data_IF_474909382163
#
_entry.id   IF_474909382163
#
_cell.length_a   1.000
_cell.length_b   1.000
_cell.length_c   1.000
_cell.angle_alpha   90.00
_cell.angle_beta   90.00
_cell.angle_gamma   90.00
#
_symmetry.space_group_name_H-M   'P 1'
#
loop_
_entity.id
_entity.type
_entity.pdbx_description
1 polymer ?
#
# COMPACT_ATOMS: atom_id res chain seq x y z
N UNK A 1 -12.52 2.44 8.79
CA UNK A 1 -12.26 3.02 7.48
C UNK A 1 -11.09 2.23 6.96
N UNK A 2 -10.58 2.65 5.82
CA UNK A 2 -9.44 2.03 5.25
C UNK A 2 -8.62 3.09 4.58
N UNK A 3 -7.35 2.76 4.41
CA UNK A 3 -6.43 3.47 3.57
C UNK A 3 -5.70 2.50 2.73
N UNK A 4 -5.34 2.99 1.57
CA UNK A 4 -4.73 2.19 0.56
C UNK A 4 -3.43 2.79 0.18
N UNK A 5 -2.46 1.93 -0.09
CA UNK A 5 -1.10 2.41 -0.25
C UNK A 5 -0.53 1.61 -1.41
N UNK A 6 -0.05 2.31 -2.41
CA UNK A 6 0.83 1.73 -3.41
C UNK A 6 2.25 1.67 -2.82
N UNK A 7 2.86 0.50 -2.73
CA UNK A 7 4.17 0.35 -2.08
C UNK A 7 5.27 -0.03 -3.07
N UNK A 8 5.07 0.26 -4.35
CA UNK A 8 6.09 0.04 -5.36
C UNK A 8 6.69 1.37 -5.80
N UNK A 9 7.58 1.32 -6.78
CA UNK A 9 8.11 2.51 -7.43
C UNK A 9 6.96 3.32 -8.09
N UNK A 10 7.11 4.66 -8.22
CA UNK A 10 6.13 5.51 -8.87
C UNK A 10 5.82 5.12 -10.30
N UNK A 11 6.68 4.33 -10.92
CA UNK A 11 6.57 3.90 -12.28
C UNK A 11 5.24 3.24 -12.60
N UNK A 12 4.73 2.42 -11.66
CA UNK A 12 3.40 1.87 -11.87
C UNK A 12 2.35 2.97 -11.69
N UNK A 13 2.54 3.83 -10.68
CA UNK A 13 1.59 4.87 -10.30
C UNK A 13 1.30 5.82 -11.47
N UNK A 14 2.34 6.10 -12.26
CA UNK A 14 2.26 6.96 -13.43
C UNK A 14 1.28 6.42 -14.47
N UNK A 15 1.25 5.10 -14.67
CA UNK A 15 0.37 4.58 -15.70
C UNK A 15 -1.00 4.30 -15.16
N UNK A 16 -1.11 3.69 -13.98
CA UNK A 16 -2.35 3.62 -13.24
C UNK A 16 -2.07 3.25 -11.79
N UNK A 17 -2.94 3.73 -10.89
CA UNK A 17 -2.95 3.36 -9.51
C UNK A 17 -4.39 3.22 -9.08
N UNK A 18 -4.60 2.39 -8.08
CA UNK A 18 -5.87 2.29 -7.40
C UNK A 18 -6.27 3.68 -6.92
N UNK A 19 -7.49 4.07 -7.26
CA UNK A 19 -8.03 5.37 -6.94
C UNK A 19 -8.07 5.47 -5.44
N UNK A 20 -7.29 6.34 -4.83
CA UNK A 20 -7.37 6.55 -3.39
C UNK A 20 -6.09 6.06 -2.72
N UNK A 21 -5.27 5.31 -3.45
CA UNK A 21 -3.96 4.97 -2.96
C UNK A 21 -3.05 6.17 -3.02
N UNK A 22 -1.94 6.06 -2.30
CA UNK A 22 -0.82 7.00 -2.26
C UNK A 22 0.45 6.17 -2.46
N UNK A 23 1.39 6.68 -3.25
CA UNK A 23 2.66 6.01 -3.49
C UNK A 23 3.56 6.21 -2.28
N UNK A 24 3.91 5.12 -1.60
CA UNK A 24 4.80 5.07 -0.45
C UNK A 24 5.66 3.79 -0.62
N UNK A 25 6.73 3.85 -1.41
CA UNK A 25 7.51 2.67 -1.80
C UNK A 25 7.95 1.82 -0.61
N UNK A 26 8.15 0.52 -0.88
CA UNK A 26 8.55 -0.49 0.10
C UNK A 26 9.73 -0.05 0.96
N UNK A 27 10.67 0.65 0.33
CA UNK A 27 11.90 1.09 0.99
C UNK A 27 11.71 2.11 2.07
N UNK A 28 10.53 2.72 2.09
CA UNK A 28 10.29 3.90 2.86
C UNK A 28 9.02 3.76 3.70
N UNK A 29 8.21 2.74 3.39
CA UNK A 29 6.91 2.51 4.03
C UNK A 29 7.05 2.44 5.55
N UNK A 30 8.18 1.91 6.03
CA UNK A 30 8.45 1.75 7.43
C UNK A 30 8.36 3.05 8.23
N UNK A 31 8.69 4.17 7.61
CA UNK A 31 8.69 5.46 8.30
C UNK A 31 7.51 6.28 7.87
N UNK A 32 7.12 6.17 6.62
CA UNK A 32 6.10 7.05 6.09
C UNK A 32 4.71 6.62 6.43
N UNK A 33 4.54 5.36 6.84
CA UNK A 33 3.24 4.92 7.30
C UNK A 33 2.74 5.81 8.43
N UNK A 34 3.63 6.32 9.30
CA UNK A 34 3.24 7.10 10.46
C UNK A 34 2.57 8.42 10.04
N UNK A 35 2.97 9.00 8.92
CA UNK A 35 2.39 10.21 8.40
C UNK A 35 1.18 9.92 7.51
N UNK A 36 1.14 8.76 6.84
CA UNK A 36 0.04 8.38 5.97
C UNK A 36 -1.18 7.91 6.78
N UNK A 37 -0.95 7.15 7.85
CA UNK A 37 -1.98 6.51 8.66
C UNK A 37 -1.51 6.60 10.12
N UNK A 38 -1.74 7.74 10.80
CA UNK A 38 -1.27 7.95 12.15
C UNK A 38 -1.85 6.99 13.18
N UNK A 39 -3.04 6.45 12.92
CA UNK A 39 -3.68 5.48 13.79
C UNK A 39 -3.49 4.10 13.20
N UNK A 40 -2.53 3.35 13.72
CA UNK A 40 -2.23 2.04 13.13
C UNK A 40 -3.30 0.98 13.33
N UNK A 41 -4.34 1.28 14.11
CA UNK A 41 -5.50 0.40 14.21
C UNK A 41 -6.41 0.53 13.00
N UNK A 42 -6.28 1.61 12.24
CA UNK A 42 -7.07 1.78 11.01
C UNK A 42 -6.65 0.73 9.99
N UNK A 43 -7.58 0.31 9.13
CA UNK A 43 -7.30 -0.70 8.14
C UNK A 43 -6.39 -0.12 7.06
N UNK A 44 -5.32 -0.82 6.71
CA UNK A 44 -4.39 -0.41 5.68
C UNK A 44 -4.32 -1.55 4.69
N UNK A 45 -4.58 -1.28 3.41
CA UNK A 45 -4.49 -2.25 2.34
C UNK A 45 -3.31 -1.83 1.50
N UNK A 46 -2.33 -2.71 1.36
CA UNK A 46 -1.17 -2.48 0.54
C UNK A 46 -1.31 -3.34 -0.72
N UNK A 47 -0.81 -2.84 -1.84
CA UNK A 47 -0.70 -3.57 -3.10
C UNK A 47 0.49 -3.02 -3.86
N UNK A 48 0.94 -3.78 -4.86
CA UNK A 48 1.99 -3.38 -5.77
C UNK A 48 1.80 -4.12 -7.08
N UNK A 49 2.71 -3.95 -8.03
CA UNK A 49 2.54 -4.50 -9.37
C UNK A 49 2.39 -6.03 -9.36
N UNK A 50 3.04 -6.71 -8.41
CA UNK A 50 3.16 -8.17 -8.47
C UNK A 50 2.67 -8.87 -7.20
N UNK A 51 2.17 -8.12 -6.22
CA UNK A 51 1.58 -8.68 -5.00
C UNK A 51 2.62 -9.06 -3.96
N UNK A 52 3.82 -9.35 -4.40
CA UNK A 52 4.89 -9.78 -3.55
C UNK A 52 5.39 -8.67 -2.66
N UNK A 53 5.66 -7.50 -3.24
CA UNK A 53 6.28 -6.39 -2.52
C UNK A 53 5.29 -5.78 -1.54
N UNK A 54 4.00 -5.84 -1.83
CA UNK A 54 2.98 -5.54 -0.83
C UNK A 54 2.95 -6.58 0.29
N UNK A 55 3.18 -7.86 -0.04
CA UNK A 55 3.41 -8.87 0.97
C UNK A 55 4.55 -8.46 1.91
N UNK A 56 5.68 -8.00 1.35
CA UNK A 56 6.82 -7.56 2.16
C UNK A 56 6.44 -6.35 3.00
N UNK A 57 5.77 -5.37 2.40
CA UNK A 57 5.35 -4.19 3.13
C UNK A 57 4.42 -4.61 4.28
N UNK A 58 3.56 -5.59 4.08
CA UNK A 58 2.66 -6.05 5.12
C UNK A 58 3.48 -6.57 6.29
N UNK A 59 4.55 -7.31 6.04
CA UNK A 59 5.41 -7.83 7.10
C UNK A 59 6.13 -6.70 7.82
N UNK A 60 6.61 -5.70 7.08
CA UNK A 60 7.24 -4.53 7.68
C UNK A 60 6.24 -3.85 8.62
N UNK A 61 5.02 -3.64 8.15
CA UNK A 61 4.02 -2.99 8.95
C UNK A 61 3.75 -3.91 10.13
N UNK A 62 3.53 -5.21 9.96
CA UNK A 62 3.26 -6.06 11.12
C UNK A 62 4.34 -5.93 12.19
N UNK A 63 5.61 -5.75 11.80
CA UNK A 63 6.70 -5.50 12.71
C UNK A 63 6.58 -4.14 13.43
N UNK A 64 6.13 -3.12 12.71
CA UNK A 64 5.77 -1.80 13.26
C UNK A 64 4.53 -1.83 14.18
N UNK A 65 3.83 -2.96 14.27
CA UNK A 65 2.80 -3.16 15.30
C UNK A 65 1.41 -2.76 14.86
N UNK A 66 1.16 -2.86 13.57
CA UNK A 66 -0.14 -2.66 12.98
C UNK A 66 -1.05 -3.74 13.39
N UNK A 67 -2.31 -3.34 13.42
CA UNK A 67 -3.29 -4.32 13.76
C UNK A 67 -4.14 -4.75 12.58
N UNK A 68 -4.28 -3.94 11.53
CA UNK A 68 -5.24 -4.23 10.46
C UNK A 68 -4.65 -3.93 9.10
N UNK A 69 -3.45 -4.40 8.89
CA UNK A 69 -2.85 -4.32 7.58
C UNK A 69 -3.21 -5.57 6.84
N UNK A 70 -3.33 -5.43 5.54
CA UNK A 70 -3.64 -6.52 4.67
C UNK A 70 -2.95 -6.29 3.34
N UNK A 71 -2.32 -7.33 2.81
CA UNK A 71 -1.95 -7.34 1.42
C UNK A 71 -3.18 -7.66 0.58
N UNK A 72 -3.67 -6.67 -0.16
CA UNK A 72 -4.79 -6.84 -1.07
C UNK A 72 -4.50 -7.78 -2.25
N UNK A 73 -3.25 -7.82 -2.71
CA UNK A 73 -2.81 -8.62 -3.82
C UNK A 73 -1.90 -7.76 -4.68
N UNK A 74 -1.91 -8.01 -5.99
CA UNK A 74 -1.20 -7.16 -6.93
C UNK A 74 -2.18 -6.20 -7.61
N UNK A 75 -1.67 -5.16 -8.28
CA UNK A 75 -2.46 -4.13 -8.96
C UNK A 75 -3.54 -4.72 -9.87
N UNK A 76 -3.20 -5.86 -10.45
CA UNK A 76 -4.10 -6.60 -11.30
C UNK A 76 -5.28 -7.20 -10.63
N UNK A 77 -5.09 -7.52 -9.37
CA UNK A 77 -6.07 -8.28 -8.63
C UNK A 77 -7.07 -7.28 -8.06
N UNK A 78 -6.61 -6.13 -7.56
CA UNK A 78 -7.53 -5.16 -6.99
C UNK A 78 -8.51 -4.74 -8.07
N UNK A 79 -9.80 -4.86 -7.74
CA UNK A 79 -10.90 -4.62 -8.65
C UNK A 79 -11.61 -3.32 -8.30
N UNK A 80 -10.83 -2.35 -7.82
CA UNK A 80 -11.29 -0.98 -7.62
C UNK A 80 -11.04 -0.16 -8.87
N UNK A 81 -11.72 0.99 -9.02
CA UNK A 81 -11.35 1.99 -10.01
C UNK A 81 -9.88 2.36 -9.93
N UNK A 82 -9.32 2.75 -11.06
CA UNK A 82 -7.92 3.13 -11.17
C UNK A 82 -7.86 4.41 -11.97
N UNK A 83 -6.82 5.19 -11.73
CA UNK A 83 -6.56 6.48 -12.36
C UNK A 83 -5.09 6.51 -12.65
N UNK A 84 -4.69 7.34 -13.60
CA UNK A 84 -3.29 7.57 -13.90
C UNK A 84 -2.73 8.62 -12.99
N UNK A 85 -1.41 8.61 -12.96
CA UNK A 85 -0.62 9.63 -12.33
C UNK A 85 -0.86 10.99 -12.97
#
# INVERSE_FOLDING_TARGET
>A
AEHWIDVRVPEQYQQEHVQGAINIPLKEVKERIATAVPDKNDTVKVYCNAGRQSGQAKEILSEMGYTHVENAGGLKDIAMPKVKG
#
